data_IF_020559971509
#
_entry.id   IF_020559971509
#
_cell.length_a   1.000
_cell.length_b   1.000
_cell.length_c   1.000
_cell.angle_alpha   90.00
_cell.angle_beta   90.00
_cell.angle_gamma   90.00
#
_symmetry.space_group_name_H-M   'P 1'
#
loop_
_entity.id
_entity.type
_entity.pdbx_description
1 polymer ?
#
# COMPACT_ATOMS: atom_id res chain seq x y z
N UNK A 1 2.64 1.00 -3.64
CA UNK A 1 3.61 2.16 -3.70
C UNK A 1 3.44 2.32 -5.02
N UNK A 2 3.08 3.33 -5.50
CA UNK A 2 2.53 4.44 -7.27
C UNK A 2 3.64 5.46 -6.85
N UNK A 3 4.01 5.49 -8.00
CA UNK A 3 4.78 6.70 -8.77
C UNK A 3 3.74 7.94 -9.07
N UNK A 4 2.34 7.94 -9.12
CA UNK A 4 1.71 8.39 -9.69
C UNK A 4 1.48 8.26 -11.31
N UNK A 5 1.36 9.11 -12.06
CA UNK A 5 1.30 9.14 -13.73
C UNK A 5 -0.10 8.23 -14.13
N UNK A 6 -1.30 8.00 -13.92
CA UNK A 6 -2.67 8.28 -14.07
C UNK A 6 -3.66 8.05 -12.80
N UNK A 7 -3.75 8.99 -12.13
CA UNK A 7 -4.91 9.27 -11.03
C UNK A 7 -5.47 8.40 -10.30
N UNK A 8 -7.03 8.37 -9.83
CA UNK A 8 -7.74 7.41 -9.12
C UNK A 8 -7.75 6.41 -10.13
N UNK A 9 -7.76 6.39 -11.47
CA UNK A 9 -8.01 5.38 -12.60
C UNK A 9 -6.84 4.28 -12.57
N UNK A 10 -5.96 4.37 -12.03
CA UNK A 10 -4.48 3.40 -11.93
C UNK A 10 -4.45 2.89 -10.94
N UNK A 11 -5.40 3.04 -9.70
CA UNK A 11 -5.65 2.52 -8.38
C UNK A 11 -6.61 1.33 -8.57
N UNK A 12 -6.47 -0.15 -8.31
CA UNK A 12 -7.40 -1.40 -8.67
C UNK A 12 -8.37 -1.48 -8.25
N UNK A 13 -8.97 -0.19 -8.23
CA UNK A 13 -10.33 -0.10 -8.35
C UNK A 13 -11.13 -0.07 -9.83
N UNK A 14 -12.44 -0.43 -9.47
CA UNK A 14 -13.31 -0.12 -11.49
C UNK A 14 -12.90 1.23 -11.90
N UNK A 15 -12.48 1.52 -13.33
CA UNK A 15 -12.37 2.95 -13.92
C UNK A 15 -13.62 3.50 -13.73
N UNK A 16 -14.57 3.36 -13.64
CA UNK A 16 -16.05 3.91 -13.63
C UNK A 16 -16.08 4.52 -12.43
N UNK A 17 -15.55 3.57 -11.04
CA UNK A 17 -15.61 4.17 -9.75
C UNK A 17 -14.35 5.29 -9.68
N UNK A 18 -12.98 5.07 -10.13
CA UNK A 18 -12.59 6.02 -9.81
C UNK A 18 -12.73 7.23 -10.58
N UNK A 19 -12.89 7.16 -12.26
CA UNK A 19 -13.58 8.61 -12.44
C UNK A 19 -14.40 9.53 -12.12
N UNK A 20 -15.47 8.58 -11.38
CA UNK A 20 -16.37 9.50 -10.74
C UNK A 20 -16.01 9.86 -9.17
N UNK A 21 -14.99 8.82 -8.91
CA UNK A 21 -14.42 10.03 -7.61
C UNK A 21 -13.36 11.18 -8.16
N UNK A 22 -12.88 10.84 -8.55
CA UNK A 22 -12.37 11.99 -9.28
C UNK A 22 -12.72 13.21 -9.99
N UNK A 23 -14.46 13.41 -10.22
CA UNK A 23 -15.00 14.43 -10.69
C UNK A 23 -15.65 14.87 -9.78
N UNK A 24 -16.38 13.57 -9.02
CA UNK A 24 -17.19 14.47 -8.20
C UNK A 24 -17.15 14.43 -7.06
N UNK A 25 -15.78 13.16 -6.74
CA UNK A 25 -16.20 13.23 -4.81
C UNK A 25 -15.58 14.59 -4.19
N UNK A 26 -15.10 14.96 -4.53
CA UNK A 26 -14.14 16.77 -4.16
C UNK A 26 -15.86 16.98 -3.28
N UNK A 27 -16.53 17.68 -4.54
CA UNK A 27 -17.46 18.47 -4.15
C UNK A 27 -18.19 17.88 -2.81
N UNK A 28 -18.67 16.74 -3.67
CA UNK A 28 -19.87 15.81 -2.51
C UNK A 28 -18.80 15.52 -1.06
N UNK A 29 -17.73 15.25 -1.00
CA UNK A 29 -17.05 14.85 0.18
C UNK A 29 -17.28 16.35 1.00
N UNK A 30 -16.52 17.89 0.67
CA UNK A 30 -16.87 18.58 1.46
C UNK A 30 -18.40 18.66 1.71
N UNK A 31 -19.41 18.69 0.75
CA UNK A 31 -20.93 18.74 1.02
C UNK A 31 -21.28 17.63 2.93
N UNK A 32 -20.66 16.80 2.76
CA UNK A 32 -20.47 15.56 3.48
C UNK A 32 -20.57 15.88 5.09
N UNK A 33 -19.10 16.92 4.87
CA UNK A 33 -18.41 16.99 6.54
C UNK A 33 -19.59 18.01 6.91
N UNK A 34 -20.44 18.75 6.24
CA UNK A 34 -21.37 19.85 6.72
C UNK A 34 -22.26 19.37 7.52
N UNK A 35 -22.99 17.65 7.38
CA UNK A 35 -23.58 16.94 7.83
C UNK A 35 -23.48 16.15 8.79
N UNK A 36 -22.56 16.25 9.42
CA UNK A 36 -21.54 15.13 9.94
C UNK A 36 -22.17 14.28 11.38
N UNK A 37 -23.50 15.08 11.60
CA UNK A 37 -24.06 13.72 12.52
C UNK A 37 -24.68 12.83 12.02
N UNK A 38 -25.40 13.68 10.66
CA UNK A 38 -26.20 12.13 9.79
C UNK A 38 -24.67 10.96 9.36
N UNK A 39 -23.96 11.47 8.86
CA UNK A 39 -22.59 10.48 8.67
C UNK A 39 -22.27 9.54 9.62
N UNK A 40 -22.03 10.12 10.60
CA UNK A 40 -22.12 9.22 12.40
C UNK A 40 -22.74 8.72 12.78
N UNK A 41 -24.31 8.73 12.37
CA UNK A 41 -24.78 7.48 12.32
C UNK A 41 -25.25 6.42 11.47
N UNK A 42 -25.09 7.06 10.07
CA UNK A 42 -25.06 6.01 9.18
C UNK A 42 -24.08 5.20 8.96
N UNK A 43 -22.46 5.82 9.56
CA UNK A 43 -21.35 4.85 9.56
C UNK A 43 -21.50 3.74 10.61
N UNK A 44 -22.07 4.16 11.78
CA UNK A 44 -22.36 3.46 12.80
C UNK A 44 -23.33 2.05 12.35
N UNK A 45 -24.54 2.00 11.36
CA UNK A 45 -25.00 1.11 10.95
C UNK A 45 -23.79 0.23 9.65
N UNK A 46 -23.27 1.49 9.16
CA UNK A 46 -22.30 0.59 7.95
C UNK A 46 -21.36 0.21 8.02
N UNK A 47 -20.89 0.03 9.79
CA UNK A 47 -20.00 -0.55 10.04
C UNK A 47 -19.09 -2.01 9.61
N UNK A 48 -20.19 -3.02 9.39
CA UNK A 48 -19.47 -3.87 8.47
C UNK A 48 -19.21 -4.00 7.09
N UNK A 49 -19.80 -3.04 6.21
CA UNK A 49 -19.52 -3.20 5.08
C UNK A 49 -17.91 -2.42 5.04
N UNK A 50 -17.58 -1.15 5.73
CA UNK A 50 -16.67 -0.54 6.30
C UNK A 50 -15.30 -1.63 6.78
N UNK A 51 -15.63 -2.16 7.50
CA UNK A 51 -14.64 -3.47 7.59
C UNK A 51 -14.85 -4.57 6.38
N UNK A 52 -15.67 -4.74 5.74
CA UNK A 52 -15.37 -6.09 4.55
C UNK A 52 -14.65 -5.33 3.69
N UNK A 53 -15.00 -3.74 3.33
CA UNK A 53 -14.27 -2.97 2.35
C UNK A 53 -12.75 -2.88 2.72
N UNK A 54 -12.24 -2.60 3.93
CA UNK A 54 -11.17 -2.60 4.33
C UNK A 54 -10.12 -4.46 3.93
N UNK A 55 -10.83 -4.85 4.73
CA UNK A 55 -10.66 -6.74 4.66
C UNK A 55 -9.87 -6.71 3.22
N UNK A 56 -10.93 -6.30 2.34
CA UNK A 56 -11.01 -7.14 0.85
C UNK A 56 -9.94 -6.45 0.09
N UNK A 57 -9.75 -5.09 0.45
CA UNK A 57 -8.44 -3.72 -0.84
C UNK A 57 -7.67 -3.83 0.36
N UNK A 58 -7.38 -4.14 1.72
CA UNK A 58 -6.00 -3.79 2.18
C UNK A 58 -5.08 -5.16 3.07
N UNK A 59 -5.88 -6.31 2.69
CA UNK A 59 -5.54 -7.59 3.23
C UNK A 59 -5.39 -8.40 2.38
N UNK A 60 -4.58 -9.82 2.22
CA UNK A 60 -4.60 -10.84 0.99
C UNK A 60 -4.58 -11.92 1.75
N UNK A 61 -3.59 -11.74 3.12
CA UNK A 61 -3.68 -13.24 3.92
C UNK A 61 -4.85 -13.03 4.76
N UNK A 62 -5.53 -13.69 5.72
CA UNK A 62 -6.05 -14.03 7.15
C UNK A 62 -5.65 -13.10 8.15
N UNK A 63 -6.54 -11.97 8.68
CA UNK A 63 -6.17 -11.05 9.55
C UNK A 63 -6.97 -11.24 10.61
N UNK A 64 -6.53 -10.70 11.98
CA UNK A 64 -7.61 -10.68 13.32
C UNK A 64 -8.59 -9.38 12.43
N UNK A 65 -9.65 -9.72 13.64
CA UNK A 65 -11.06 -8.78 12.86
C UNK A 65 -10.54 -7.13 13.87
N UNK A 66 -9.73 -7.36 15.09
CA UNK A 66 -9.50 -6.58 15.29
C UNK A 66 -8.32 -5.15 14.74
N UNK A 67 -7.75 -6.35 13.70
CA UNK A 67 -6.53 -5.48 13.13
C UNK A 67 -7.20 -5.29 11.95
N UNK A 68 -8.41 -5.69 11.06
CA UNK A 68 -9.54 -4.81 10.41
C UNK A 68 -9.91 -3.92 10.58
N UNK A 69 -10.35 -3.47 11.88
CA UNK A 69 -10.94 -2.86 12.70
C UNK A 69 -10.19 -1.55 12.63
N UNK A 70 -9.49 -2.18 13.18
CA UNK A 70 -7.96 -0.61 13.34
C UNK A 70 -7.67 0.23 12.28
N UNK A 71 -7.08 -0.51 10.60
CA UNK A 71 -7.23 -0.06 9.42
C UNK A 71 -8.41 0.56 9.22
N UNK A 72 -9.39 -0.11 9.52
CA UNK A 72 -10.64 0.93 9.18
C UNK A 72 -11.14 1.87 10.05
N UNK A 73 -11.01 1.66 11.19
CA UNK A 73 -10.69 3.16 12.14
C UNK A 73 -9.91 4.48 11.34
N UNK A 74 -8.99 3.74 11.14
CA UNK A 74 -8.03 4.95 10.80
C UNK A 74 -8.40 5.06 9.25
N UNK A 75 -8.98 4.47 8.39
CA UNK A 75 -9.04 5.05 7.13
C UNK A 75 -10.47 5.94 7.17
N UNK A 76 -11.56 5.21 7.87
CA UNK A 76 -12.57 6.27 7.79
C UNK A 76 -12.60 7.46 8.94
N UNK A 77 -11.84 7.49 9.84
CA UNK A 77 -11.32 8.37 10.85
C UNK A 77 -10.98 9.71 10.06
N UNK A 78 -10.53 9.53 9.01
CA UNK A 78 -10.46 10.98 8.05
C UNK A 78 -11.23 11.27 8.01
N UNK A 79 -11.45 12.92 7.93
CA UNK A 79 -12.49 13.91 7.72
C UNK A 79 -12.92 14.03 5.83
N UNK A 80 -14.17 14.07 5.63
CA UNK A 80 -14.71 14.08 4.41
C UNK A 80 -13.50 15.16 3.56
N UNK A 81 -13.56 16.37 3.97
CA UNK A 81 -12.96 18.02 3.82
C UNK A 81 -11.09 17.43 3.34
N UNK A 82 -10.64 16.73 4.43
CA UNK A 82 -9.22 16.41 3.98
C UNK A 82 -9.35 15.17 2.90
N UNK A 83 -10.54 14.49 2.76
CA UNK A 83 -10.00 13.17 1.40
C UNK A 83 -10.54 14.41 0.19
N UNK A 84 -11.45 14.90 0.57
CA UNK A 84 -11.80 16.00 -1.01
C UNK A 84 -10.61 17.24 -0.92
N UNK A 85 -10.07 17.31 -0.27
CA UNK A 85 -8.68 17.55 -0.64
C UNK A 85 -7.19 17.70 -1.43
N UNK A 86 -7.22 16.17 -0.79
CA UNK A 86 -5.92 15.02 -1.07
C UNK A 86 -6.35 14.27 -2.39
N UNK A 87 -7.82 14.02 -2.68
CA UNK A 87 -8.03 13.37 -3.81
C UNK A 87 -7.73 14.24 -5.27
N UNK A 88 -7.91 15.07 -5.42
CA UNK A 88 -6.90 16.08 -6.71
C UNK A 88 -5.60 15.97 -7.29
N UNK A 89 -5.03 15.80 -5.92
CA UNK A 89 -3.38 16.21 -5.37
C UNK A 89 -2.61 14.74 -6.13
N UNK A 90 -3.81 13.61 -5.41
CA UNK A 90 -3.36 12.14 -5.38
C UNK A 90 -3.68 12.17 -7.59
N UNK A 91 -4.82 12.30 -8.04
CA UNK A 91 -4.96 12.33 -9.14
C UNK A 91 -3.80 13.22 -10.39
N UNK A 92 -3.70 14.40 -10.27
CA UNK A 92 -2.47 15.06 -10.39
C UNK A 92 -1.05 14.59 -9.96
N UNK A 93 -0.82 13.42 -9.50
CA UNK A 93 0.56 13.46 -8.82
C UNK A 93 1.00 12.46 -10.27
N UNK A 94 2.31 12.96 -10.20
CA UNK A 94 3.02 12.38 -11.11
C UNK A 94 4.90 12.66 -10.87
N UNK A 95 5.40 11.36 -9.68
CA UNK A 95 6.71 11.70 -8.98
C UNK A 95 7.67 10.46 -10.07
N UNK A 96 7.45 10.13 -10.79
CA UNK A 96 8.49 9.33 -12.00
C UNK A 96 9.63 10.17 -12.28
N UNK A 97 9.71 11.66 -12.79
CA UNK A 97 11.01 12.23 -12.98
C UNK A 97 11.60 12.31 -11.36
N UNK A 98 11.02 12.50 -10.35
CA UNK A 98 11.49 12.67 -9.10
C UNK A 98 12.17 11.48 -8.63
N UNK A 99 12.07 10.44 -8.89
CA UNK A 99 12.50 9.08 -8.54
C UNK A 99 13.74 8.94 -8.96
N UNK A 100 14.56 10.03 -10.11
CA UNK A 100 15.92 10.48 -10.27
C UNK A 100 16.79 10.40 -9.26
N UNK A 101 16.01 10.82 -8.47
CA UNK A 101 16.95 11.78 -7.33
C UNK A 101 17.48 10.50 -6.54
N UNK A 102 16.65 9.57 -6.47
CA UNK A 102 17.63 8.58 -6.19
C UNK A 102 18.74 7.46 -6.57
N UNK A 103 18.92 8.19 -7.40
CA UNK A 103 20.18 7.22 -7.88
C UNK A 103 20.88 7.24 -6.82
N UNK A 104 21.88 6.27 -6.91
CA UNK A 104 23.20 5.99 -6.14
C UNK A 104 22.43 6.13 -4.80
N UNK A 105 21.58 5.81 -4.00
CA UNK A 105 20.96 4.99 -2.92
C UNK A 105 20.40 3.95 -2.98
N UNK A 106 20.91 3.27 -1.75
CA UNK A 106 20.12 1.37 -1.91
C UNK A 106 18.44 1.58 -1.50
N UNK A 107 18.05 1.18 -2.76
CA UNK A 107 16.45 0.99 -3.18
C UNK A 107 15.51 -0.15 -2.77
N UNK A 108 14.94 -0.46 -1.88
CA UNK A 108 14.11 -1.53 -1.78
C UNK A 108 12.82 -1.09 -1.71
N UNK A 109 12.26 -1.84 -3.05
CA UNK A 109 10.44 -1.62 -3.24
C UNK A 109 9.65 -2.61 -2.87
N UNK A 110 8.74 -2.79 -1.83
CA UNK A 110 8.34 -3.90 -1.25
C UNK A 110 6.82 -3.78 -1.41
N UNK A 111 5.54 -4.83 -2.31
CA UNK A 111 4.60 -5.00 -2.36
C UNK A 111 3.61 -6.17 -2.19
N UNK A 112 2.36 -6.20 -1.89
CA UNK A 112 1.86 -7.18 -1.88
C UNK A 112 1.63 -7.94 -3.07
N UNK A 113 1.79 -8.91 -3.56
CA UNK A 113 1.21 -9.69 -4.66
C UNK A 113 -0.48 -10.07 -5.03
N UNK A 114 -1.33 -9.74 -3.91
CA UNK A 114 -2.29 -9.65 -3.69
C UNK A 114 -2.99 -8.28 -3.37
N UNK A 115 -1.90 -7.23 -3.64
CA UNK A 115 -1.98 -5.57 -3.50
C UNK A 115 -3.31 -5.35 -4.63
N UNK A 116 -4.67 -4.58 -4.58
CA UNK A 116 -5.36 -4.39 -5.12
C UNK A 116 -5.68 -3.22 -5.64
N UNK A 117 -5.18 -2.45 -4.38
CA UNK A 117 -4.86 -0.76 -4.59
C UNK A 117 -4.08 -0.54 -5.51
N UNK A 118 -3.05 -0.56 -4.99
CA UNK A 118 -1.12 -0.63 -5.70
C UNK A 118 -0.99 -1.55 -6.36
N UNK A 119 -0.85 -2.78 -7.27
CA UNK A 119 -1.00 -3.40 -8.02
C UNK A 119 0.70 -4.00 -8.23
N UNK A 120 1.20 -4.78 -8.19
CA UNK A 120 2.90 -4.65 -8.92
C UNK A 120 3.04 -4.12 -9.72
N UNK A 121 2.43 -3.86 -10.84
CA UNK A 121 3.05 -3.08 -12.21
C UNK A 121 3.46 -1.96 -11.62
N UNK A 122 2.53 -0.99 -10.58
CA UNK A 122 3.13 0.10 -9.80
C UNK A 122 4.71 -0.07 -9.36
N UNK A 123 5.06 -0.82 -8.64
CA UNK A 123 6.12 -0.79 -8.04
C UNK A 123 6.93 -1.22 -8.89
N UNK A 124 7.18 -2.17 -9.99
CA UNK A 124 7.88 -2.13 -11.16
C UNK A 124 7.98 -1.25 -11.73
N UNK A 125 7.24 -0.16 -12.21
CA UNK A 125 7.27 0.87 -12.81
C UNK A 125 8.33 1.81 -12.09
N UNK A 126 8.34 1.57 -10.63
CA UNK A 126 9.47 2.66 -9.73
C UNK A 126 10.58 2.04 -9.97
N UNK A 127 10.25 0.39 -9.83
CA UNK A 127 11.69 -0.36 -9.70
C UNK A 127 12.74 0.08 -11.45
N UNK A 128 12.02 0.37 -11.97
CA UNK A 128 12.58 0.61 -13.40
C UNK A 128 12.70 1.90 -13.75
N UNK A 129 12.38 2.61 -13.10
CA UNK A 129 12.64 4.22 -12.53
C UNK A 129 14.04 4.07 -11.94
N UNK A 130 14.62 3.54 -10.97
CA UNK A 130 15.59 3.26 -10.07
C UNK A 130 16.69 2.54 -10.71
N UNK A 131 18.01 2.64 -11.31
CA UNK A 131 18.85 2.04 -11.34
C UNK A 131 19.73 1.21 -10.04
N UNK A 132 19.83 -0.31 -9.90
CA UNK A 132 19.92 -1.04 -8.96
C UNK A 132 19.06 -1.50 -7.48
N UNK A 133 17.80 -0.42 -7.96
CA UNK A 133 16.75 -0.80 -7.13
C UNK A 133 16.26 -2.27 -7.36
N UNK A 134 16.02 -2.88 -5.54
CA UNK A 134 15.31 -4.41 -5.32
C UNK A 134 14.25 -4.28 -5.78
N UNK A 135 13.37 -5.09 -6.42
CA UNK A 135 11.62 -5.03 -6.04
C UNK A 135 11.53 -6.61 -5.54
N UNK A 136 11.20 -6.70 -4.09
CA UNK A 136 10.61 -7.57 -3.18
C UNK A 136 9.02 -7.51 -3.57
N UNK A 137 8.22 -8.93 -3.93
CA UNK A 137 7.21 -9.01 -3.68
C UNK A 137 7.05 -10.13 -2.88
N UNK A 138 5.74 -10.06 -2.31
CA UNK A 138 5.75 -10.79 -1.10
C UNK A 138 4.32 -11.56 -1.45
N UNK A 139 4.39 -12.84 -1.45
CA UNK A 139 2.91 -13.61 -1.63
C UNK A 139 2.57 -13.74 -0.63
N UNK A 140 0.93 -14.31 -0.70
CA UNK A 140 -0.11 -13.76 0.23
C UNK A 140 -0.30 -12.45 1.17
N UNK A 141 0.39 -11.18 0.56
CA UNK A 141 0.14 -9.95 1.07
C UNK A 141 -0.59 -9.14 0.86
N UNK A 142 -1.75 -8.25 0.65
CA UNK A 142 -2.06 -7.34 0.97
C UNK A 142 -1.37 -5.74 0.66
N UNK A 143 -2.41 -4.63 0.32
CA UNK A 143 -1.95 -3.19 0.17
C UNK A 143 -1.27 -2.80 1.66
N UNK A 144 -1.65 -2.87 2.98
CA UNK A 144 -1.29 -2.98 4.11
C UNK A 144 -0.13 -4.21 4.76
N UNK A 145 0.53 -4.32 3.59
CA UNK A 145 2.20 -5.44 3.91
C UNK A 145 2.65 -5.14 5.38
N UNK A 146 2.78 -3.86 5.81
CA UNK A 146 3.76 -3.73 7.11
C UNK A 146 2.80 -4.65 7.89
N UNK A 147 1.37 -4.66 8.59
CA UNK A 147 0.29 -4.87 9.29
C UNK A 147 0.04 -6.18 8.85
N UNK A 148 0.25 -6.84 7.95
CA UNK A 148 0.24 -8.22 7.34
C UNK A 148 1.22 -8.89 7.79
N UNK A 149 2.26 -8.83 7.56
CA UNK A 149 3.42 -9.24 7.25
C UNK A 149 4.50 -8.39 8.16
N UNK A 150 4.40 -7.52 9.44
CA UNK A 150 5.61 -6.66 10.45
C UNK A 150 6.99 -6.95 10.49
N UNK A 151 7.02 -8.43 10.84
CA UNK A 151 8.20 -9.15 10.98
C UNK A 151 9.22 -9.38 9.89
N UNK A 152 8.61 -9.70 8.85
CA UNK A 152 9.46 -9.72 6.85
C UNK A 152 9.55 -7.83 6.91
N UNK A 153 8.43 -7.46 6.39
CA UNK A 153 9.07 -5.87 6.44
C UNK A 153 10.26 -5.58 6.98
N UNK A 154 10.00 -5.63 8.75
CA UNK A 154 11.08 -5.06 9.52
C UNK A 154 12.31 -5.71 8.74
N UNK A 155 12.83 -6.75 8.49
CA UNK A 155 13.74 -7.65 8.02
C UNK A 155 14.49 -6.95 6.80
N UNK A 156 13.76 -6.93 6.41
CA UNK A 156 13.84 -6.23 4.85
C UNK A 156 14.22 -4.74 4.91
N UNK A 157 13.73 -3.74 5.56
CA UNK A 157 14.33 -2.60 5.91
C UNK A 157 15.85 -2.60 6.88
N UNK A 158 16.07 -3.54 7.49
CA UNK A 158 17.53 -4.11 8.42
C UNK A 158 18.28 -4.45 7.55
N UNK A 159 18.06 -5.14 6.33
CA UNK A 159 19.00 -5.35 5.54
C UNK A 159 19.34 -4.44 4.14
N UNK A 160 18.16 -3.43 4.13
CA UNK A 160 18.54 -2.51 3.38
C UNK A 160 19.39 -1.48 4.04
N UNK A 161 19.68 -1.26 5.21
CA UNK A 161 20.03 -0.46 5.71
C UNK A 161 21.77 -1.06 5.80
N UNK A 162 22.04 -1.86 5.98
CA UNK A 162 23.61 -2.70 6.31
C UNK A 162 23.91 -2.55 4.85
N UNK A 163 23.16 -2.99 4.00
CA UNK A 163 23.63 -2.64 2.52
C UNK A 163 24.67 -1.33 2.18
N UNK A 164 23.04 -0.09 2.89
CA UNK A 164 23.76 1.28 2.64
C UNK A 164 24.76 1.10 3.39
N UNK A 165 24.99 0.55 4.67
CA UNK A 165 26.40 1.13 5.12
C UNK A 165 27.60 0.52 4.69
N UNK A 166 27.27 -0.88 4.08
CA UNK A 166 28.80 -1.72 3.26
C UNK A 166 29.00 -1.17 2.00
N UNK A 167 28.07 -0.43 1.11
CA UNK A 167 28.00 0.01 0.20
C UNK A 167 28.88 1.67 -0.17
N UNK A 168 28.79 2.06 1.29
CA UNK A 168 29.69 3.71 1.90
C UNK A 168 30.94 3.34 1.89
N UNK A 169 30.66 2.46 3.00
CA UNK A 169 32.08 1.74 3.64
C UNK A 169 33.21 1.14 2.18
N UNK A 170 32.42 0.36 1.34
CA UNK A 170 33.08 -0.18 0.13
C UNK A 170 33.34 1.17 -0.95
N UNK A 171 32.96 1.85 -0.72
CA UNK A 171 32.89 2.64 -1.95
C UNK A 171 32.50 2.38 -3.56
N UNK A 172 31.68 1.68 -3.17
CA UNK A 172 30.68 0.68 -4.01
C UNK A 172 29.19 1.77 -4.58
N UNK A 173 29.32 1.66 -6.35
CA UNK A 173 28.47 2.45 -7.07
C UNK A 173 27.19 1.56 -7.30
N UNK A 174 26.15 2.03 -6.38
CA UNK A 174 24.95 1.36 -5.98
C UNK A 174 24.38 0.97 -6.97
N UNK A 175 24.23 1.95 -8.19
CA UNK A 175 23.75 2.42 -9.51
C UNK A 175 24.27 0.78 -10.52
N UNK A 176 25.45 0.70 -10.42
CA UNK A 176 25.73 -0.81 -10.84
C UNK A 176 25.45 -1.87 -10.63
N UNK A 177 25.32 -1.87 -9.55
CA UNK A 177 24.19 -3.23 -9.18
C UNK A 177 23.47 -3.80 -9.89
N UNK A 178 23.37 -5.11 -10.28
CA UNK A 178 22.57 -5.51 -11.24
C UNK A 178 20.74 -5.53 -10.49
N UNK A 179 19.76 -5.21 -10.94
CA UNK A 179 18.63 -4.95 -10.74
C UNK A 179 17.90 -6.68 -9.75
N UNK A 180 17.64 -6.33 -9.02
CA UNK A 180 16.94 -8.35 -8.27
C UNK A 180 15.54 -8.14 -8.37
N UNK A 181 14.88 -8.63 -8.60
CA UNK A 181 13.60 -9.04 -8.03
C UNK A 181 13.44 -10.45 -7.62
N UNK A 182 12.78 -10.35 -6.06
CA UNK A 182 12.68 -11.41 -5.47
C UNK A 182 10.95 -11.47 -5.12
N UNK A 183 11.13 -12.82 -5.22
CA UNK A 183 9.45 -13.34 -4.51
C UNK A 183 9.48 -14.08 -3.15
N UNK A 184 9.13 -13.55 -2.15
CA UNK A 184 9.15 -14.13 -1.30
C UNK A 184 8.07 -14.83 -0.56
N UNK A 185 7.85 -15.90 0.34
CA UNK A 185 6.65 -16.61 1.08
C UNK A 185 7.02 -15.91 2.59
N UNK A 186 6.28 -15.62 3.33
CA UNK A 186 6.25 -15.19 4.59
C UNK A 186 5.70 -16.62 5.02
N UNK A 187 7.03 -17.56 5.57
CA UNK A 187 6.39 -19.24 6.09
C UNK A 187 5.94 -19.18 7.33
N UNK A 188 6.83 -18.68 7.92
CA UNK A 188 6.42 -18.60 9.44
C UNK A 188 4.60 -17.98 9.66
N UNK A 189 4.27 -16.92 8.69
CA UNK A 189 2.90 -16.18 8.51
C UNK A 189 2.12 -17.47 8.46
N UNK A 190 1.84 -17.74 7.26
CA UNK A 190 1.49 -18.86 6.50
C UNK A 190 1.16 -20.39 7.24
N UNK A 191 2.13 -20.41 8.53
CA UNK A 191 2.05 -21.65 9.19
C UNK A 191 1.00 -21.24 10.69
N UNK A 192 1.18 -20.02 10.45
CA UNK A 192 0.34 -19.55 11.76
C UNK A 192 -1.11 -19.92 11.41
N UNK A 193 -1.29 -19.61 10.52
CA UNK A 193 -2.75 -19.19 9.72
C UNK A 193 -3.15 -20.48 9.79
N UNK A 194 -2.26 -21.34 8.65
CA UNK A 194 -2.74 -23.04 8.71
C UNK A 194 -3.21 -23.51 10.42
N UNK A 195 -2.41 -23.39 11.50
CA UNK A 195 -2.74 -23.94 13.22
C UNK A 195 -3.56 -23.08 13.70
N UNK A 196 -3.82 -22.38 12.90
CA UNK A 196 -4.89 -21.43 13.72
C UNK A 196 -6.53 -22.02 12.90
N UNK A 197 -6.34 -22.19 11.88
CA UNK A 197 -7.58 -23.24 11.02
C UNK A 197 -7.79 -24.45 11.46
N UNK A 198 -6.80 -25.27 11.80
CA UNK A 198 -6.86 -26.39 12.79
C UNK A 198 -7.28 -26.70 13.83
N UNK A 199 -7.29 -25.84 14.37
CA UNK A 199 -8.03 -25.32 15.83
C UNK A 199 -9.42 -24.89 16.03
N UNK A 200 -9.47 -24.83 14.76
CA UNK A 200 -11.47 -24.07 14.76
C UNK A 200 -11.73 -25.40 14.32
N UNK A 201 -11.33 -25.86 13.30
CA UNK A 201 -12.01 -27.72 13.04
C UNK A 201 -12.24 -29.00 14.02
#
# INVERSE_FOLDING_TARGET
>A
TSAGGGGLTNLGMSPFIGTLLGRVGPGVLHRLDRITDLVTRVRRVGRPIEDALVDRYSFDSPVSDALVRFAADMIFGTSFDAMGDFVPAIESMDERESLTAFRGTEVVVINGMGDLLTPPSHSETIVDLIPGAEHVVVEDAGHLIMLEHPELVTQQIRMAIERGQMARHENVAVERKPRVRRRITDIARRRQVERAKERVR
#
